data_IF_623523181026
#
_entry.id   IF_623523181026
#
_cell.length_a   1.000
_cell.length_b   1.000
_cell.length_c   1.000
_cell.angle_alpha   90.00
_cell.angle_beta   90.00
_cell.angle_gamma   90.00
#
_symmetry.space_group_name_H-M   'P 1'
#
loop_
_entity.id
_entity.type
_entity.pdbx_description
1 polymer ?
#
# COMPACT_ATOMS: atom_id res chain seq x y z
N UNK A 1 -4.98 60.84 59.29
CA UNK A 1 -5.99 59.39 59.69
C UNK A 1 -4.34 58.82 59.98
N UNK A 2 -4.43 58.81 61.20
CA UNK A 2 -2.81 57.93 61.76
C UNK A 2 -3.36 56.12 61.64
N UNK A 3 -2.58 55.18 60.99
CA UNK A 3 -2.69 54.04 61.30
C UNK A 3 -2.47 53.54 62.65
N UNK A 4 -3.54 53.11 63.53
CA UNK A 4 -3.24 52.69 64.77
C UNK A 4 -3.93 51.26 65.18
N UNK A 5 -3.96 50.11 63.81
CA UNK A 5 -3.84 48.86 63.99
C UNK A 5 -3.10 48.52 62.95
N UNK A 6 -2.01 48.03 63.00
CA UNK A 6 -0.84 47.33 61.93
C UNK A 6 -0.94 46.02 62.52
N UNK A 7 -0.62 45.65 63.81
CA UNK A 7 -0.86 44.37 64.26
C UNK A 7 -1.65 43.75 64.03
N UNK A 8 -1.75 42.42 63.95
CA UNK A 8 -3.66 41.79 64.42
C UNK A 8 -3.06 41.18 65.50
N UNK A 9 -3.75 39.58 65.86
CA UNK A 9 -3.75 38.88 67.04
C UNK A 9 -2.19 38.81 66.92
N UNK A 10 -1.68 38.69 68.71
CA UNK A 10 -0.39 38.67 68.80
C UNK A 10 -0.72 38.07 70.26
N UNK A 11 -1.80 37.42 70.70
CA UNK A 11 -1.77 35.99 71.63
C UNK A 11 -0.76 34.86 70.96
N UNK A 12 -0.23 34.48 72.54
CA UNK A 12 0.46 33.50 72.55
C UNK A 12 0.60 32.32 71.75
N UNK A 13 -0.74 31.38 72.05
CA UNK A 13 -1.62 30.74 70.98
C UNK A 13 -1.72 30.78 69.83
N UNK A 14 -2.27 31.97 69.21
CA UNK A 14 -2.45 32.58 67.86
C UNK A 14 -1.13 32.28 67.10
N UNK A 15 0.01 33.28 67.42
CA UNK A 15 1.36 32.80 67.12
C UNK A 15 1.74 31.54 66.87
N UNK A 16 1.85 31.10 67.94
CA UNK A 16 2.28 29.68 67.84
C UNK A 16 1.56 28.58 66.74
N UNK A 17 0.50 28.91 66.69
CA UNK A 17 -0.47 28.10 65.16
C UNK A 17 -0.45 28.80 64.38
N UNK A 18 -0.06 29.81 63.63
CA UNK A 18 -0.63 30.91 62.51
C UNK A 18 0.75 31.74 62.38
N UNK A 19 1.62 31.54 63.26
CA UNK A 19 2.80 32.49 63.36
C UNK A 19 3.03 33.88 63.07
N UNK A 20 4.04 34.40 63.48
CA UNK A 20 4.04 36.24 63.47
C UNK A 20 3.53 36.70 62.35
N UNK A 21 3.15 38.01 62.65
CA UNK A 21 3.02 38.99 61.55
C UNK A 21 1.88 39.94 61.76
N UNK A 22 1.73 41.19 60.62
CA UNK A 22 0.71 42.23 60.88
C UNK A 22 -0.54 41.86 60.08
N UNK A 23 -1.89 42.86 60.02
CA UNK A 23 -3.05 42.44 59.31
C UNK A 23 -2.62 42.11 57.80
N UNK A 24 -3.18 41.19 57.53
CA UNK A 24 -3.31 40.67 56.33
C UNK A 24 -1.95 39.71 55.70
N UNK A 25 -0.64 39.83 56.59
CA UNK A 25 0.39 39.11 55.96
C UNK A 25 1.16 38.58 57.24
N UNK A 26 0.75 37.07 57.16
CA UNK A 26 1.79 36.63 58.19
C UNK A 26 2.36 35.23 57.35
N UNK A 27 3.54 34.40 57.80
CA UNK A 27 4.03 33.44 57.44
C UNK A 27 3.94 31.99 58.64
N UNK A 28 3.64 30.85 58.83
CA UNK A 28 3.77 29.97 59.58
C UNK A 28 5.07 29.99 59.60
N UNK A 29 5.98 29.81 60.12
CA UNK A 29 7.18 29.22 60.58
C UNK A 29 7.71 28.37 61.63
N UNK A 30 6.39 27.95 62.44
CA UNK A 30 6.59 27.26 63.45
C UNK A 30 7.18 25.66 63.54
N UNK A 31 8.35 25.79 64.25
CA UNK A 31 9.26 24.49 64.18
C UNK A 31 10.41 24.81 63.36
N UNK A 32 10.41 25.98 62.81
CA UNK A 32 11.56 26.19 61.90
C UNK A 32 12.87 27.11 62.70
N UNK A 33 14.12 26.62 62.06
CA UNK A 33 14.92 28.01 62.44
C UNK A 33 14.40 29.19 61.63
N UNK A 34 14.25 30.33 62.15
CA UNK A 34 14.17 31.39 61.73
C UNK A 34 15.06 31.98 60.44
N UNK A 35 14.06 32.04 59.56
CA UNK A 35 14.74 32.54 58.01
C UNK A 35 13.96 33.57 57.61
N UNK A 36 14.73 34.62 57.53
CA UNK A 36 13.95 35.67 56.66
C UNK A 36 13.48 35.97 55.46
N UNK A 37 12.99 36.82 54.24
CA UNK A 37 12.72 36.93 53.13
C UNK A 37 13.97 37.92 53.05
N UNK A 38 14.27 38.14 51.72
CA UNK A 38 15.56 39.06 51.23
C UNK A 38 15.26 38.68 49.80
N UNK A 39 14.65 40.49 49.47
CA UNK A 39 15.12 40.94 48.80
C UNK A 39 16.01 42.36 48.32
N UNK A 40 17.13 41.34 47.26
CA UNK A 40 18.46 42.32 47.05
C UNK A 40 18.28 42.98 46.02
N UNK A 41 17.68 42.90 45.03
CA UNK A 41 17.97 43.30 43.92
C UNK A 41 16.24 44.80 43.98
N UNK A 42 17.32 45.35 43.16
CA UNK A 42 15.97 47.00 43.06
C UNK A 42 14.70 46.72 42.91
N UNK A 43 13.88 47.57 43.31
CA UNK A 43 12.45 47.02 43.62
C UNK A 43 12.21 45.64 43.56
N UNK A 44 12.95 44.60 44.15
CA UNK A 44 12.63 43.08 44.19
C UNK A 44 11.86 43.00 45.49
N UNK A 45 10.94 42.00 45.42
CA UNK A 45 9.77 41.40 46.32
C UNK A 45 10.14 39.94 46.39
N UNK A 46 10.75 40.20 48.03
CA UNK A 46 10.17 38.50 48.58
C UNK A 46 9.48 38.56 49.83
N UNK A 47 8.56 37.28 50.05
CA UNK A 47 7.77 37.07 50.55
C UNK A 47 7.70 36.06 50.94
N UNK A 48 7.66 34.92 52.55
CA UNK A 48 8.08 34.16 53.49
C UNK A 48 8.60 33.44 53.78
N UNK A 49 9.45 32.32 54.03
CA UNK A 49 10.61 31.64 54.51
C UNK A 49 11.39 31.23 54.02
N UNK A 50 12.93 32.25 54.01
CA UNK A 50 13.47 32.05 53.35
C UNK A 50 13.57 32.03 51.90
N UNK A 51 12.29 33.16 51.53
CA UNK A 51 12.40 33.83 49.81
C UNK A 51 13.43 34.27 49.46
N UNK A 52 14.32 34.36 48.26
CA UNK A 52 15.04 34.83 47.89
C UNK A 52 15.12 35.89 46.37
N UNK A 53 14.53 37.00 46.62
CA UNK A 53 14.50 37.67 44.97
C UNK A 53 15.99 38.69 44.69
N UNK A 54 16.74 38.12 44.02
CA UNK A 54 18.38 38.63 43.90
C UNK A 54 18.06 39.72 42.61
N UNK A 55 17.02 39.34 41.85
CA UNK A 55 17.13 40.53 40.88
C UNK A 55 16.03 41.49 40.36
N UNK A 56 16.59 42.43 39.34
CA UNK A 56 15.93 43.91 39.67
C UNK A 56 14.67 43.76 39.16
N UNK A 57 13.15 44.16 39.97
CA UNK A 57 12.40 44.14 39.73
C UNK A 57 11.73 42.74 39.97
N UNK A 58 12.46 41.55 40.60
CA UNK A 58 12.47 40.50 40.15
C UNK A 58 11.17 39.99 41.91
N UNK A 59 10.43 38.82 41.61
CA UNK A 59 9.34 39.07 42.73
C UNK A 59 9.60 37.21 43.11
N UNK A 60 9.62 36.75 44.55
CA UNK A 60 10.04 35.44 45.13
C UNK A 60 9.14 35.55 46.12
N UNK A 61 7.72 34.52 45.89
CA UNK A 61 6.98 34.24 46.89
C UNK A 61 6.67 32.65 47.18
N UNK A 62 6.80 32.36 48.32
CA UNK A 62 6.63 30.91 49.32
C UNK A 62 7.40 30.66 49.94
N UNK A 63 8.17 29.74 50.42
CA UNK A 63 9.10 28.81 51.29
C UNK A 63 10.35 28.49 50.21
N UNK A 64 11.04 28.80 50.45
CA UNK A 64 12.61 29.17 49.83
C UNK A 64 12.70 28.99 48.47
N UNK A 65 11.50 29.92 47.87
CA UNK A 65 11.40 30.46 46.62
C UNK A 65 12.41 31.18 45.75
N UNK A 66 13.27 31.37 45.07
CA UNK A 66 14.30 31.53 44.16
C UNK A 66 14.01 32.66 43.46
N UNK A 67 13.71 33.86 43.13
CA UNK A 67 13.90 34.86 41.73
C UNK A 67 14.99 35.41 41.74
N UNK A 68 16.35 34.94 41.17
CA UNK A 68 17.47 35.53 41.33
C UNK A 68 18.17 36.41 40.14
N UNK A 69 17.34 36.67 38.44
CA UNK A 69 17.55 37.51 37.45
C UNK A 69 16.72 38.19 37.63
N UNK A 70 16.89 39.14 36.65
CA UNK A 70 16.02 40.68 36.68
C UNK A 70 14.80 39.86 35.97
N UNK A 71 13.57 40.81 36.64
CA UNK A 71 12.61 40.58 35.90
C UNK A 71 11.50 39.27 36.21
N UNK A 72 12.13 38.04 36.75
CA UNK A 72 11.92 37.03 37.23
C UNK A 72 11.04 36.52 38.22
N UNK A 73 10.36 35.71 37.71
CA UNK A 73 9.30 35.75 38.77
C UNK A 73 9.22 34.21 39.38
N UNK A 74 8.89 33.76 40.90
CA UNK A 74 9.30 32.63 41.34
C UNK A 74 8.03 32.75 42.39
N UNK A 75 6.78 31.85 42.40
CA UNK A 75 5.75 31.40 43.20
C UNK A 75 5.50 29.67 43.56
N UNK A 76 5.85 29.68 44.90
CA UNK A 76 5.34 27.81 45.36
C UNK A 76 6.85 27.70 46.20
N UNK A 77 6.39 26.87 46.88
CA UNK A 77 7.37 26.11 47.74
C UNK A 77 8.48 25.95 46.84
N UNK A 78 9.98 26.07 47.21
CA UNK A 78 10.70 25.58 46.56
C UNK A 78 11.07 26.25 44.76
N UNK A 79 9.89 27.11 44.26
CA UNK A 79 9.72 27.60 43.20
C UNK A 79 11.38 28.35 42.67
N UNK A 80 11.57 28.42 41.83
CA UNK A 80 13.02 28.90 41.06
C UNK A 80 13.42 29.14 40.13
N UNK A 81 13.48 30.60 39.77
CA UNK A 81 13.44 31.02 38.45
C UNK A 81 14.61 31.99 38.19
N UNK A 82 15.47 31.41 37.80
CA UNK A 82 17.21 31.95 37.75
C UNK A 82 17.48 32.47 35.98
N UNK A 83 16.29 32.25 35.09
CA UNK A 83 16.24 33.22 33.83
C UNK A 83 16.12 34.47 34.02
N UNK A 84 16.40 35.66 33.27
CA UNK A 84 15.57 37.25 33.20
C UNK A 84 14.38 36.39 32.52
N UNK A 85 13.93 37.64 32.78
CA UNK A 85 11.94 38.03 32.12
C UNK A 85 11.71 35.95 32.56
N UNK A 86 12.09 35.19 33.38
CA UNK A 86 11.55 33.82 33.73
C UNK A 86 10.18 33.99 34.70
N UNK A 87 9.55 33.24 34.16
CA UNK A 87 8.23 32.41 35.29
C UNK A 87 8.33 31.23 35.60
N UNK A 88 9.10 31.18 36.84
CA UNK A 88 8.38 29.46 38.33
C UNK A 88 7.10 29.57 38.60
N UNK A 89 6.17 28.98 38.36
CA UNK A 89 4.76 29.02 39.35
C UNK A 89 4.20 27.65 39.46
N UNK A 90 4.74 27.39 40.84
CA UNK A 90 4.53 26.24 41.22
C UNK A 90 5.30 25.47 42.27
N UNK A 91 5.00 24.56 43.44
CA UNK A 91 5.97 24.14 44.25
C UNK A 91 6.94 22.71 43.27
N UNK A 92 8.48 23.40 43.66
CA UNK A 92 9.28 23.04 43.01
C UNK A 92 9.59 23.59 41.27
N UNK A 93 8.83 24.43 40.79
CA UNK A 93 8.70 24.80 39.31
C UNK A 93 10.35 25.20 39.20
N UNK A 94 11.02 25.18 37.96
CA UNK A 94 12.19 25.32 37.78
C UNK A 94 12.18 26.25 36.53
N UNK A 95 12.99 27.51 36.20
CA UNK A 95 13.20 27.68 35.19
C UNK A 95 14.74 28.49 35.63
N UNK A 96 15.80 28.02 33.91
CA UNK A 96 17.12 27.95 34.21
C UNK A 96 17.38 28.64 32.84
N UNK A 97 16.67 29.54 32.15
CA UNK A 97 17.16 30.26 30.95
C UNK A 97 16.02 31.48 30.61
N UNK A 98 16.89 32.47 29.98
CA UNK A 98 16.00 33.69 29.72
C UNK A 98 14.77 33.18 28.91
N UNK A 99 13.60 34.36 29.46
CA UNK A 99 11.85 33.87 29.31
C UNK A 99 11.58 32.73 29.25
N UNK A 100 12.04 31.99 29.90
CA UNK A 100 11.42 30.31 30.24
C UNK A 100 10.18 30.55 30.77
N UNK A 101 9.57 29.84 31.08
CA UNK A 101 7.96 29.58 31.34
C UNK A 101 8.09 28.24 32.12
N UNK A 102 7.79 28.25 33.54
CA UNK A 102 7.57 26.65 34.27
C UNK A 102 6.30 27.28 35.10
N UNK A 103 5.12 25.91 35.04
CA UNK A 103 3.74 27.05 35.20
C UNK A 103 3.31 24.58 35.70
N UNK A 104 3.54 24.71 37.28
CA UNK A 104 2.97 23.45 37.61
C UNK A 104 3.99 23.07 38.40
N UNK A 105 3.55 22.10 39.91
CA UNK A 105 4.41 21.61 40.18
C UNK A 105 5.19 20.54 39.60
N UNK A 106 6.76 20.85 39.82
CA UNK A 106 8.02 19.97 39.31
C UNK A 106 8.13 20.43 37.96
N UNK A 107 7.40 21.66 37.18
CA UNK A 107 7.76 21.78 35.56
C UNK A 107 9.15 22.30 35.64
N UNK A 108 9.89 21.81 34.44
CA UNK A 108 11.04 22.33 34.14
C UNK A 108 11.12 22.93 32.83
N UNK A 109 11.63 24.56 32.61
CA UNK A 109 11.54 25.09 32.04
C UNK A 109 13.45 25.14 31.95
N UNK A 110 13.95 24.28 31.00
CA UNK A 110 15.40 24.68 30.94
C UNK A 110 16.61 25.39 29.69
N UNK A 111 15.52 25.14 28.56
CA UNK A 111 15.23 25.80 27.19
C UNK A 111 14.99 27.55 27.38
N UNK A 112 16.09 28.34 26.67
CA UNK A 112 15.91 29.42 26.83
C UNK A 112 14.09 29.59 25.80
N UNK A 113 13.34 31.12 25.93
CA UNK A 113 12.41 31.12 25.67
C UNK A 113 11.62 29.55 25.58
N UNK A 114 11.63 28.49 26.70
CA UNK A 114 10.91 27.56 26.57
C UNK A 114 9.64 27.83 27.33
N UNK A 115 8.55 27.19 27.17
CA UNK A 115 7.21 26.64 27.74
C UNK A 115 7.00 25.77 28.28
N UNK A 116 7.28 25.09 29.72
CA UNK A 116 6.80 23.64 30.59
C UNK A 116 5.52 23.97 31.27
N UNK A 117 4.37 23.78 30.75
CA UNK A 117 2.81 23.84 31.29
C UNK A 117 2.68 22.39 31.87
N UNK A 118 2.03 21.83 33.14
CA UNK A 118 2.10 20.62 33.72
C UNK A 118 2.30 20.19 35.16
N UNK A 119 2.14 19.24 35.52
CA UNK A 119 3.04 18.76 36.50
C UNK A 119 3.94 17.95 35.94
N UNK A 120 5.24 17.85 36.63
CA UNK A 120 6.38 17.30 35.97
C UNK A 120 6.72 17.42 34.32
N UNK A 121 6.42 18.25 33.70
CA UNK A 121 6.34 18.72 32.19
C UNK A 121 7.79 19.30 32.30
N UNK A 122 8.75 18.71 31.08
CA UNK A 122 9.88 19.53 31.02
C UNK A 122 9.89 19.78 29.22
N UNK A 123 10.39 20.95 29.45
CA UNK A 123 11.06 21.39 28.00
C UNK A 123 12.47 21.64 28.22
N UNK A 124 13.31 21.29 27.12
CA UNK A 124 15.20 20.98 27.54
C UNK A 124 15.84 22.16 26.48
N UNK A 125 15.26 22.15 25.25
CA UNK A 125 15.66 23.28 24.74
C UNK A 125 15.78 24.46 23.87
N UNK A 126 15.63 25.37 23.37
CA UNK A 126 15.26 26.61 23.30
C UNK A 126 13.90 26.64 22.06
N UNK A 127 13.16 27.39 22.28
CA UNK A 127 11.22 27.63 22.21
C UNK A 127 11.01 26.54 21.86
N UNK A 128 11.03 25.10 22.99
CA UNK A 128 10.59 24.02 23.03
C UNK A 128 9.44 24.57 23.60
N UNK A 129 7.97 23.55 23.59
CA UNK A 129 6.69 23.65 24.09
C UNK A 129 6.52 22.24 24.88
N UNK A 130 6.54 22.26 25.89
CA UNK A 130 5.42 21.06 26.79
C UNK A 130 4.79 21.22 27.58
N UNK A 131 3.18 20.96 26.92
CA UNK A 131 2.05 21.14 27.98
C UNK A 131 1.48 20.02 27.74
N UNK A 132 1.30 19.44 29.48
CA UNK A 132 0.56 18.10 29.58
C UNK A 132 1.07 17.60 30.87
N UNK A 133 0.39 16.58 32.45
CA UNK A 133 1.27 15.90 33.13
C UNK A 133 2.34 15.10 32.18
N UNK A 134 4.11 15.28 32.54
CA UNK A 134 4.65 14.74 32.45
C UNK A 134 4.98 15.02 30.96
N UNK A 135 4.89 15.78 30.06
CA UNK A 135 5.06 16.09 28.63
C UNK A 135 7.06 16.23 28.73
N UNK A 136 7.18 16.03 27.78
CA UNK A 136 8.57 16.29 27.03
C UNK A 136 8.63 16.98 25.80
N UNK A 137 9.38 18.22 26.15
CA UNK A 137 9.89 18.40 24.63
C UNK A 137 11.13 18.76 24.69
N UNK A 138 12.13 18.11 24.33
CA UNK A 138 13.70 17.88 24.31
C UNK A 138 14.01 18.54 23.32
N UNK A 139 13.67 18.61 21.61
CA UNK A 139 14.03 19.60 20.50
C UNK A 139 14.16 20.63 20.86
N UNK A 140 15.22 21.07 19.80
CA UNK A 140 14.69 22.57 19.42
C UNK A 140 13.59 22.85 18.38
N UNK A 141 12.74 24.05 18.86
CA UNK A 141 11.49 24.32 18.21
C UNK A 141 10.78 23.23 17.91
N UNK A 142 10.84 21.83 19.49
CA UNK A 142 9.93 20.90 19.66
C UNK A 142 9.15 21.38 20.51
N UNK A 143 7.14 20.20 20.08
CA UNK A 143 6.15 21.19 20.62
C UNK A 143 5.77 19.78 21.04
N UNK A 144 5.39 19.62 22.37
CA UNK A 144 4.68 18.25 22.92
C UNK A 144 3.31 18.30 23.76
N UNK A 145 2.20 18.26 23.61
CA UNK A 145 0.67 18.08 23.78
C UNK A 145 0.03 16.98 24.28
N UNK A 146 0.08 16.84 25.43
CA UNK A 146 -0.40 15.75 25.92
C UNK A 146 0.08 15.24 27.28
N UNK A 147 -0.56 14.11 27.96
CA UNK A 147 -0.09 13.33 29.05
C UNK A 147 0.97 12.48 28.74
N UNK A 148 1.98 12.67 29.28
CA UNK A 148 3.59 11.51 28.60
C UNK A 148 3.85 11.90 27.43
N UNK A 149 3.61 12.61 26.53
CA UNK A 149 3.82 12.89 25.21
C UNK A 149 5.00 13.03 25.01
N UNK A 150 6.08 13.05 24.02
CA UNK A 150 7.44 13.45 23.97
C UNK A 150 7.53 13.77 22.62
N UNK A 151 8.44 15.08 22.29
CA UNK A 151 8.97 15.31 21.17
C UNK A 151 10.02 15.86 21.35
N UNK A 152 11.13 14.42 20.38
CA UNK A 152 12.38 14.00 20.81
C UNK A 152 13.93 15.01 20.13
N UNK A 153 13.37 15.43 19.19
CA UNK A 153 14.19 16.20 17.70
C UNK A 153 13.67 16.91 17.48
N UNK A 154 14.64 17.60 16.80
CA UNK A 154 14.51 19.22 16.49
C UNK A 154 13.13 19.25 15.81
N UNK A 155 12.15 20.46 15.57
CA UNK A 155 11.33 20.69 15.12
C UNK A 155 9.94 19.49 14.96
N UNK A 156 10.14 18.85 15.85
CA UNK A 156 9.71 17.52 16.29
C UNK A 156 7.91 18.01 16.83
N UNK A 157 6.95 17.02 16.59
CA UNK A 157 5.95 18.08 17.12
C UNK A 157 5.19 16.52 17.44
N UNK A 158 4.91 16.30 18.86
CA UNK A 158 3.87 15.28 19.34
C UNK A 158 2.41 15.93 19.68
N UNK A 159 1.65 15.73 19.53
CA UNK A 159 0.02 15.78 19.86
C UNK A 159 -0.30 14.49 20.00
N UNK A 160 -0.79 14.45 21.29
CA UNK A 160 -1.39 13.57 21.84
C UNK A 160 -1.28 12.61 23.24
N UNK A 161 -2.13 12.27 24.21
CA UNK A 161 -1.32 11.14 25.44
C UNK A 161 -0.75 10.27 24.52
N UNK A 162 0.75 9.96 25.21
CA UNK A 162 1.83 9.14 25.05
C UNK A 162 2.34 9.24 23.71
N UNK A 163 1.87 10.25 22.52
CA UNK A 163 2.38 10.59 21.50
C UNK A 163 4.01 10.69 21.27
N UNK A 164 4.73 9.81 20.29
CA UNK A 164 6.36 9.99 20.26
C UNK A 164 6.35 10.43 19.16
N UNK A 165 7.47 11.85 18.71
CA UNK A 165 8.02 12.52 17.73
C UNK A 165 9.46 12.12 17.98
N UNK A 166 10.28 10.67 17.82
CA UNK A 166 11.33 10.69 17.66
C UNK A 166 12.72 10.83 16.40
N UNK A 167 11.83 11.45 15.45
CA UNK A 167 12.37 11.88 14.06
C UNK A 167 12.90 13.41 14.17
N UNK A 168 13.45 13.56 13.18
CA UNK A 168 13.36 15.21 13.21
C UNK A 168 12.68 15.93 12.27
N UNK A 169 12.07 17.29 12.51
CA UNK A 169 10.87 17.61 11.75
C UNK A 169 9.73 16.18 11.58
N UNK A 170 9.79 15.58 12.51
CA UNK A 170 8.60 14.40 12.46
C UNK A 170 6.95 15.05 13.16
N UNK A 171 6.14 14.77 12.79
CA UNK A 171 4.70 14.75 13.56
C UNK A 171 4.05 13.33 14.24
N UNK A 172 4.08 13.60 15.20
CA UNK A 172 3.21 12.18 15.40
C UNK A 172 1.81 12.93 16.11
N UNK A 173 1.09 12.34 15.67
CA UNK A 173 -0.81 13.16 15.40
C UNK A 173 -1.83 11.76 16.31
N UNK A 174 -2.20 12.22 17.37
CA UNK A 174 -2.96 11.16 17.98
C UNK A 174 -2.83 10.47 19.27
N UNK A 175 -3.47 9.86 19.90
CA UNK A 175 -2.50 9.11 21.56
C UNK A 175 -1.82 8.39 20.51
N UNK A 176 -1.08 7.58 21.42
CA UNK A 176 0.24 6.65 21.11
C UNK A 176 0.66 6.40 19.63
N UNK A 177 0.35 7.16 18.60
CA UNK A 177 0.84 7.59 17.87
C UNK A 177 2.78 7.96 17.60
N UNK A 178 3.45 7.28 17.30
CA UNK A 178 5.01 7.00 16.56
C UNK A 178 5.36 7.25 15.45
N UNK A 179 6.17 8.65 15.29
CA UNK A 179 7.46 9.07 14.25
C UNK A 179 8.17 8.87 14.67
N UNK A 180 9.38 7.71 14.24
CA UNK A 180 10.37 7.82 14.22
C UNK A 180 11.17 7.88 13.09
N UNK A 181 10.92 8.33 12.19
CA UNK A 181 11.43 8.85 10.59
C UNK A 181 11.63 9.93 10.41
N UNK A 182 12.72 10.79 9.92
CA UNK A 182 12.58 11.91 9.75
C UNK A 182 11.87 12.90 8.75
N UNK A 183 11.46 13.69 8.95
CA UNK A 183 10.59 14.12 8.34
C UNK A 183 9.26 13.61 7.74
N UNK A 184 8.47 12.97 8.75
CA UNK A 184 6.93 11.84 8.43
C UNK A 184 6.26 12.76 9.29
N UNK A 185 4.65 12.38 8.92
CA UNK A 185 4.02 12.61 10.00
C UNK A 185 3.08 11.13 9.58
N UNK A 186 3.10 11.14 11.56
CA UNK A 186 2.45 9.29 11.54
C UNK A 186 1.49 9.80 12.20
N UNK A 187 0.16 9.08 12.34
CA UNK A 187 -0.87 9.13 12.49
C UNK A 187 -1.63 7.79 13.33
N UNK A 188 -0.15 6.88 13.75
CA UNK A 188 -0.62 5.60 14.13
C UNK A 188 0.99 5.34 14.89
N UNK A 189 0.87 4.17 15.19
CA UNK A 189 1.76 2.66 15.48
C UNK A 189 1.58 1.29 14.40
N UNK A 190 3.06 0.63 14.71
CA UNK A 190 3.01 -0.42 14.15
C UNK A 190 2.18 -1.04 15.04
N UNK A 191 1.45 -1.26 15.84
CA UNK A 191 0.21 -2.06 16.57
C UNK A 191 -1.17 -1.03 16.56
N UNK A 192 -1.14 -0.13 15.99
CA UNK A 192 -2.18 1.26 15.89
C UNK A 192 -2.47 1.81 14.69
N UNK A 193 -2.65 1.66 13.43
CA UNK A 193 -2.91 2.24 12.32
C UNK A 193 -4.36 2.87 12.26
N UNK A 194 -4.49 4.13 11.45
CA UNK A 194 -5.89 4.82 11.83
C UNK A 194 -5.98 5.02 10.30
N UNK A 195 -7.77 5.19 10.12
CA UNK A 195 -8.09 5.50 8.56
C UNK A 195 -7.37 7.38 8.53
N UNK A 196 -7.26 7.58 7.18
CA UNK A 196 -6.71 9.21 7.21
C UNK A 196 -8.52 8.89 6.04
N UNK A 197 -9.51 9.93 6.78
CA UNK A 197 -11.10 9.92 5.83
C UNK A 197 -11.38 11.48 5.61
N UNK A 198 -12.51 11.74 4.78
CA UNK A 198 -12.61 12.57 4.77
C UNK A 198 -11.81 13.62 3.29
N UNK A 199 -10.69 12.79 3.32
CA UNK A 199 -10.04 13.10 1.87
C UNK A 199 -10.66 13.83 0.65
N UNK A 200 -10.52 15.04 0.06
CA UNK A 200 -10.54 15.40 -0.99
C UNK A 200 -9.67 14.21 -2.51
N UNK A 201 -9.98 14.15 -3.34
CA UNK A 201 -9.45 13.41 -4.55
C UNK A 201 -8.29 14.16 -4.89
N UNK A 202 -6.98 14.06 -4.71
CA UNK A 202 -6.07 14.15 -5.27
C UNK A 202 -5.85 14.97 -6.66
N UNK A 203 -5.09 16.04 -7.11
CA UNK A 203 -4.85 15.41 -8.61
C UNK A 203 -4.35 14.39 -8.95
N UNK A 204 -4.07 13.76 -10.01
CA UNK A 204 -3.30 13.14 -10.68
C UNK A 204 -2.74 13.52 -11.89
N UNK A 205 -1.29 13.45 -11.77
CA UNK A 205 -0.38 14.16 -12.57
C UNK A 205 1.09 14.02 -11.95
N UNK A 206 2.06 13.99 -12.99
CA UNK A 206 3.52 13.61 -12.88
C UNK A 206 4.08 14.31 -11.86
N UNK A 207 3.50 15.42 -11.93
CA UNK A 207 4.27 16.16 -10.74
C UNK A 207 3.50 16.38 -9.23
N UNK A 208 2.39 15.62 -9.35
CA UNK A 208 1.22 15.57 -8.15
C UNK A 208 2.12 15.12 -6.91
N UNK A 209 1.81 16.13 -5.72
CA UNK A 209 1.81 15.76 -4.42
C UNK A 209 1.01 15.20 -3.49
N UNK A 210 0.03 15.49 -3.86
CA UNK A 210 -1.63 15.16 -3.42
C UNK A 210 -1.46 13.47 -2.89
N UNK A 211 -1.85 13.39 -1.70
CA UNK A 211 -2.51 11.59 -1.29
C UNK A 211 -3.87 11.53 -2.30
N UNK A 212 -3.93 10.32 -2.70
CA UNK A 212 -5.07 9.92 -3.20
C UNK A 212 -6.01 9.40 -2.09
N UNK A 213 -7.35 9.39 -2.83
CA UNK A 213 -8.54 8.56 -2.23
C UNK A 213 -9.16 7.57 -2.76
N UNK A 214 -10.07 6.69 -1.97
CA UNK A 214 -10.41 5.60 -2.36
C UNK A 214 -11.01 5.71 -3.48
N UNK A 215 -12.04 6.91 -4.01
CA UNK A 215 -12.49 6.92 -5.07
C UNK A 215 -11.22 6.80 -6.73
N UNK A 216 -10.62 7.14 -6.50
CA UNK A 216 -9.53 7.26 -7.46
C UNK A 216 -9.05 6.10 -8.05
N UNK A 217 -8.36 5.58 -6.97
CA UNK A 217 -8.01 4.10 -7.33
C UNK A 217 -9.47 3.48 -7.80
N UNK A 218 -10.20 3.42 -7.31
CA UNK A 218 -11.47 2.33 -7.55
C UNK A 218 -11.79 2.62 -9.35
N UNK A 219 -12.12 4.38 -9.91
CA UNK A 219 -11.86 4.31 -10.87
C UNK A 219 -10.99 3.98 -11.60
N UNK A 220 -10.02 4.00 -11.21
CA UNK A 220 -8.69 3.15 -12.27
C UNK A 220 -8.71 1.81 -12.20
N UNK A 221 -9.30 1.34 -10.96
CA UNK A 221 -9.24 -0.33 -11.06
C UNK A 221 -10.62 -0.61 -12.10
N UNK A 222 -11.33 0.29 -12.25
CA UNK A 222 -12.89 0.03 -12.93
C UNK A 222 -12.50 0.23 -13.98
N UNK A 223 -11.90 0.87 -14.91
CA UNK A 223 -11.36 0.97 -16.22
C UNK A 223 -10.36 -0.28 -16.58
N UNK A 224 -9.16 -0.38 -15.74
CA UNK A 224 -8.82 -1.93 -15.80
C UNK A 224 -9.63 -2.99 -15.92
N UNK A 225 -10.83 -2.97 -15.85
CA UNK A 225 -12.01 -4.35 -16.00
C UNK A 225 -12.37 -3.90 -17.18
N UNK A 226 -13.04 -2.57 -17.60
CA UNK A 226 -13.79 -2.64 -18.65
C UNK A 226 -12.87 -2.70 -19.68
N UNK A 227 -11.51 -2.56 -20.08
CA UNK A 227 -10.30 -2.72 -21.14
C UNK A 227 -10.33 -4.14 -20.96
N UNK A 228 -10.25 -4.88 -20.19
CA UNK A 228 -10.62 -6.26 -20.35
C UNK A 228 -11.78 -6.73 -20.32
N UNK A 229 -12.64 -6.85 -20.48
CA UNK A 229 -14.40 -7.12 -20.92
C UNK A 229 -14.34 -8.73 -20.32
N UNK A 230 -15.18 -9.31 -20.63
CA UNK A 230 -15.03 -10.66 -20.24
C UNK A 230 -16.13 -10.75 -19.02
N UNK A 231 -16.78 -9.92 -18.53
CA UNK A 231 -17.36 -9.51 -17.25
C UNK A 231 -16.31 -9.56 -15.64
N UNK A 232 -15.07 -9.13 -16.89
CA UNK A 232 -14.26 -8.26 -15.38
C UNK A 232 -15.06 -7.33 -14.49
N UNK A 233 -14.58 -7.25 -13.31
CA UNK A 233 -15.50 -5.98 -12.36
C UNK A 233 -14.28 -6.05 -11.61
N UNK A 234 -14.82 -4.92 -10.86
CA UNK A 234 -14.13 -4.34 -9.08
C UNK A 234 -15.13 -4.20 -8.26
N UNK A 235 -15.53 -4.77 -7.62
CA UNK A 235 -16.21 -4.97 -5.77
C UNK A 235 -16.00 -3.66 -5.54
N UNK A 236 -17.47 -2.84 -4.11
CA UNK A 236 -17.08 -1.94 -4.12
C UNK A 236 -16.48 -2.01 -2.77
N UNK A 237 -15.79 -3.01 -2.20
CA UNK A 237 -14.67 -3.05 -1.34
C UNK A 237 -13.05 -3.48 -2.15
N UNK A 238 -13.19 -2.96 -2.94
CA UNK A 238 -12.10 -2.85 -4.20
C UNK A 238 -11.20 -3.93 -4.51
N UNK A 239 -12.27 -5.36 -4.63
CA UNK A 239 -11.59 -6.44 -4.84
C UNK A 239 -12.00 -6.38 -6.55
N UNK A 240 -11.02 -6.90 -6.94
CA UNK A 240 -10.87 -7.10 -8.44
C UNK A 240 -11.34 -8.66 -8.77
N UNK A 241 -12.71 -8.34 -9.89
CA UNK A 241 -12.60 -9.70 -10.51
C UNK A 241 -12.43 -10.12 -11.97
N UNK A 242 -11.51 -11.60 -12.28
CA UNK A 242 -10.79 -11.87 -13.37
C UNK A 242 -12.24 -11.51 -14.45
N UNK A 243 -11.28 -11.65 -16.05
CA UNK A 243 -12.33 -11.68 -16.90
C UNK A 243 -12.57 -13.36 -17.12
N UNK A 244 -13.69 -13.13 -17.85
CA UNK A 244 -14.19 -14.71 -18.13
C UNK A 244 -14.10 -14.81 -19.72
N UNK A 245 -13.52 -15.67 -20.38
CA UNK A 245 -13.30 -15.56 -21.91
C UNK A 245 -13.66 -17.01 -22.22
N UNK A 246 -14.96 -17.57 -22.63
CA UNK A 246 -15.19 -19.10 -23.19
C UNK A 246 -14.91 -19.11 -24.77
N UNK A 247 -14.31 -20.05 -24.28
CA UNK A 247 -13.29 -20.42 -26.22
C UNK A 247 -13.76 -21.76 -26.13
N UNK A 248 -14.36 -22.67 -27.26
CA UNK A 248 -14.98 -23.43 -27.72
C UNK A 248 -15.27 -24.40 -26.00
N UNK A 249 -15.62 -23.74 -25.62
CA UNK A 249 -16.96 -23.99 -24.22
C UNK A 249 -15.89 -24.01 -23.34
N UNK A 250 -15.14 -23.97 -22.92
CA UNK A 250 -13.89 -24.15 -21.81
C UNK A 250 -13.43 -22.12 -21.87
N UNK A 251 -13.88 -22.14 -20.36
CA UNK A 251 -14.02 -20.50 -19.82
C UNK A 251 -12.01 -20.38 -19.02
N UNK A 252 -11.65 -19.34 -20.00
CA UNK A 252 -9.95 -19.09 -19.74
C UNK A 252 -10.30 -17.95 -18.53
N UNK A 253 -9.96 -17.72 -17.48
CA UNK A 253 -9.90 -16.26 -16.36
C UNK A 253 -8.70 -15.21 -16.99
N UNK A 254 -8.07 -15.66 -18.28
CA UNK A 254 -7.03 -14.56 -18.33
C UNK A 254 -6.64 -14.56 -19.66
N UNK A 255 -6.23 -13.58 -20.36
CA UNK A 255 -6.04 -13.37 -22.02
C UNK A 255 -4.93 -14.43 -22.00
N UNK A 256 -3.66 -14.50 -21.64
CA UNK A 256 -2.61 -15.51 -22.18
C UNK A 256 -3.27 -16.76 -22.51
N UNK A 257 -3.84 -17.30 -21.43
CA UNK A 257 -4.54 -19.02 -21.86
C UNK A 257 -5.49 -18.40 -23.05
N UNK A 258 -6.39 -17.68 -22.88
CA UNK A 258 -7.16 -17.63 -23.62
C UNK A 258 -6.82 -17.15 -25.35
N UNK A 259 -5.79 -16.53 -25.38
CA UNK A 259 -4.78 -16.88 -26.97
C UNK A 259 -4.45 -18.22 -27.09
N UNK A 260 -3.77 -18.81 -25.98
CA UNK A 260 -3.19 -19.68 -26.12
C UNK A 260 -4.19 -20.94 -26.68
N UNK A 261 -5.34 -21.04 -25.83
CA UNK A 261 -6.40 -21.92 -26.32
C UNK A 261 -6.88 -21.72 -28.19
N UNK A 262 -7.41 -20.13 -28.38
CA UNK A 262 -7.65 -20.25 -29.66
C UNK A 262 -6.57 -20.87 -30.69
N UNK A 263 -4.87 -20.68 -30.39
CA UNK A 263 -3.63 -20.85 -31.02
C UNK A 263 -4.06 -22.51 -31.56
N UNK A 264 -4.24 -23.05 -30.50
CA UNK A 264 -4.29 -24.45 -30.05
C UNK A 264 -5.80 -24.75 -31.03
N UNK A 265 -7.00 -24.11 -31.31
CA UNK A 265 -8.20 -24.52 -31.48
C UNK A 265 -8.23 -24.70 -33.06
N UNK A 266 -6.65 -24.26 -33.79
CA UNK A 266 -6.32 -24.69 -35.33
C UNK A 266 -6.18 -25.87 -35.57
N UNK A 267 -5.73 -26.71 -34.77
CA UNK A 267 -4.83 -27.84 -34.86
C UNK A 267 -5.68 -28.92 -35.65
N UNK A 268 -6.98 -28.77 -35.27
CA UNK A 268 -7.71 -29.69 -36.02
C UNK A 268 -8.20 -29.19 -37.74
N UNK A 269 -7.54 -28.21 -37.79
CA UNK A 269 -8.50 -27.28 -38.92
C UNK A 269 -7.35 -28.03 -40.27
N UNK A 270 -8.09 -28.10 -41.60
CA UNK A 270 -7.07 -28.34 -42.65
C UNK A 270 -6.22 -27.17 -43.12
N UNK A 271 -4.97 -27.21 -42.39
CA UNK A 271 -4.09 -25.95 -42.64
C UNK A 271 -3.34 -26.10 -43.86
N UNK A 272 -3.25 -24.70 -44.70
CA UNK A 272 -2.08 -24.72 -45.77
C UNK A 272 -0.38 -25.13 -45.12
N UNK A 273 0.48 -25.84 -46.00
CA UNK A 273 1.77 -26.23 -45.07
C UNK A 273 2.24 -25.37 -46.26
N UNK A 274 2.92 -24.82 -46.07
CA UNK A 274 4.02 -23.82 -47.06
C UNK A 274 5.11 -25.01 -47.67
N UNK A 275 5.47 -25.85 -47.07
CA UNK A 275 6.40 -26.64 -47.28
C UNK A 275 5.80 -28.09 -48.12
N UNK A 276 5.11 -27.79 -47.99
CA UNK A 276 3.89 -29.26 -49.07
C UNK A 276 4.07 -28.82 -50.41
N UNK A 277 4.38 -29.85 -51.04
CA UNK A 277 4.12 -29.96 -52.67
C UNK A 277 5.70 -29.62 -53.00
N UNK A 278 6.83 -29.60 -52.54
CA UNK A 278 7.77 -29.85 -52.61
C UNK A 278 8.24 -27.92 -52.31
N UNK A 279 7.80 -27.47 -51.43
CA UNK A 279 7.90 -26.18 -50.81
C UNK A 279 7.06 -24.71 -52.01
N UNK A 280 6.10 -25.22 -52.48
CA UNK A 280 4.97 -24.49 -53.40
C UNK A 280 3.67 -24.62 -52.58
N UNK A 281 3.78 -25.17 -51.85
CA UNK A 281 2.79 -24.92 -50.39
C UNK A 281 1.33 -25.82 -51.58
N UNK A 282 0.62 -26.11 -50.30
CA UNK A 282 -0.34 -27.36 -50.10
C UNK A 282 -1.15 -27.27 -49.18
N UNK A 283 -2.65 -27.51 -49.18
CA UNK A 283 -3.58 -27.95 -48.08
C UNK A 283 -2.66 -29.24 -47.66
N UNK A 284 -2.49 -29.46 -46.25
CA UNK A 284 -2.24 -30.48 -45.81
C UNK A 284 -3.12 -31.20 -44.53
N UNK A 285 -3.59 -32.15 -45.19
CA UNK A 285 -4.87 -33.05 -44.97
C UNK A 285 -3.80 -33.95 -43.91
N UNK A 286 -2.54 -34.26 -43.47
CA UNK A 286 -2.52 -35.17 -41.95
C UNK A 286 -2.96 -34.08 -40.75
N UNK A 287 -3.07 -35.12 -39.87
CA UNK A 287 -3.73 -35.07 -38.70
C UNK A 287 -2.87 -35.49 -37.13
N UNK A 288 -2.29 -34.49 -37.15
CA UNK A 288 -1.02 -35.11 -35.72
C UNK A 288 -0.03 -35.63 -37.13
N UNK A 289 0.98 -36.25 -37.00
CA UNK A 289 1.65 -37.23 -37.99
C UNK A 289 1.04 -38.12 -39.23
N UNK A 290 -0.32 -38.47 -39.03
CA UNK A 290 -0.54 -39.28 -40.29
C UNK A 290 -1.30 -38.14 -41.41
N UNK A 291 -0.69 -38.82 -42.53
CA UNK A 291 -2.06 -38.81 -43.58
C UNK A 291 -3.33 -39.32 -43.29
N UNK A 292 -4.52 -38.10 -43.10
CA UNK A 292 -5.59 -38.33 -42.97
C UNK A 292 -6.29 -38.65 -43.91
N UNK A 293 -7.54 -39.50 -44.04
CA UNK A 293 -8.62 -39.30 -45.20
C UNK A 293 -9.59 -38.05 -45.28
N UNK A 294 -9.64 -37.42 -46.49
CA UNK A 294 -10.60 -36.60 -46.91
C UNK A 294 -11.74 -37.27 -47.01
N UNK A 295 -13.03 -37.42 -46.08
CA UNK A 295 -14.40 -38.28 -46.18
C UNK A 295 -15.40 -37.15 -46.77
N UNK A 296 -16.59 -37.64 -46.96
CA UNK A 296 -18.01 -37.10 -47.13
C UNK A 296 -17.73 -35.73 -48.73
N UNK A 297 -16.76 -36.37 -49.19
CA UNK A 297 -16.47 -35.82 -50.84
C UNK A 297 -17.62 -36.03 -51.29
N UNK A 298 -18.51 -35.43 -51.60
CA UNK A 298 -18.94 -34.88 -53.09
C UNK A 298 -18.51 -35.87 -54.25
N UNK A 299 -19.11 -36.47 -55.70
CA UNK A 299 -18.63 -36.73 -56.61
C UNK A 299 -17.83 -35.67 -57.11
N UNK A 300 -17.04 -34.84 -57.90
CA UNK A 300 -16.75 -34.14 -58.62
C UNK A 300 -16.93 -34.04 -60.02
N UNK A 301 -17.00 -32.93 -61.00
CA UNK A 301 -17.35 -33.12 -62.36
C UNK A 301 -16.11 -33.69 -62.79
N UNK A 302 -16.40 -34.60 -63.90
CA UNK A 302 -15.39 -35.85 -64.71
C UNK A 302 -15.74 -34.74 -65.99
N UNK A 303 -14.39 -33.41 -66.29
CA UNK A 303 -14.34 -33.10 -67.21
C UNK A 303 -13.09 -32.26 -68.20
N UNK A 304 -12.30 -32.24 -68.87
CA UNK A 304 -10.97 -31.53 -69.45
C UNK A 304 -10.82 -30.48 -68.17
N UNK A 305 -11.60 -29.13 -67.48
CA UNK A 305 -10.92 -28.65 -67.26
C UNK A 305 -11.34 -28.16 -65.70
N UNK A 306 -11.60 -29.73 -65.33
CA UNK A 306 -12.25 -29.70 -63.92
C UNK A 306 -11.06 -29.57 -62.69
N UNK A 307 -11.59 -28.61 -61.64
CA UNK A 307 -10.54 -28.45 -60.41
C UNK A 307 -11.34 -29.12 -59.10
N UNK A 308 -12.12 -30.32 -59.31
CA UNK A 308 -13.06 -30.57 -58.48
C UNK A 308 -12.58 -32.12 -57.73
N UNK A 309 -12.08 -32.29 -56.75
CA UNK A 309 -11.74 -33.78 -56.19
C UNK A 309 -13.20 -34.73 -56.60
N UNK A 310 -12.10 -35.83 -56.69
CA UNK A 310 -12.66 -37.11 -57.13
C UNK A 310 -13.00 -37.97 -55.85
N UNK A 311 -14.13 -38.31 -55.93
CA UNK A 311 -14.29 -39.30 -54.88
C UNK A 311 -13.81 -41.09 -55.24
N UNK A 312 -13.93 -41.54 -54.18
CA UNK A 312 -13.72 -43.05 -54.21
C UNK A 312 -14.45 -43.75 -55.28
N UNK A 313 -15.97 -43.37 -55.07
CA UNK A 313 -16.95 -44.18 -55.97
C UNK A 313 -17.27 -43.68 -57.32
N UNK A 314 -16.50 -42.62 -58.12
CA UNK A 314 -16.21 -42.10 -59.11
C UNK A 314 -15.07 -43.22 -59.98
N UNK A 315 -13.83 -43.39 -59.23
CA UNK A 315 -12.97 -44.42 -59.71
C UNK A 315 -13.23 -45.96 -59.57
N UNK A 316 -13.74 -46.13 -58.54
CA UNK A 316 -14.50 -47.68 -58.75
C UNK A 316 -15.89 -47.96 -59.81
N UNK A 317 -16.50 -47.09 -60.18
CA UNK A 317 -17.29 -47.20 -61.50
C UNK A 317 -16.48 -47.21 -62.84
N UNK A 318 -15.17 -46.30 -63.04
CA UNK A 318 -14.59 -46.24 -63.84
C UNK A 318 -13.71 -47.59 -64.21
N UNK A 319 -13.36 -47.99 -62.71
CA UNK A 319 -12.47 -49.44 -62.59
C UNK A 319 -14.17 -50.78 -63.18
N UNK A 320 -14.65 -50.75 -62.58
CA UNK A 320 -16.12 -51.69 -62.84
C UNK A 320 -16.29 -51.19 -64.57
N UNK A 321 -16.37 -50.42 -64.90
CA UNK A 321 -16.49 -50.22 -66.49
C UNK A 321 -15.56 -51.02 -67.07
N UNK A 322 -14.22 -50.75 -67.14
CA UNK A 322 -13.07 -51.47 -67.83
C UNK A 322 -12.98 -52.72 -67.40
N UNK A 323 -13.53 -53.62 -66.07
CA UNK A 323 -13.43 -54.99 -65.90
C UNK A 323 -14.49 -55.83 -66.93
N UNK A 324 -15.87 -54.42 -67.37
CA UNK A 324 -16.70 -55.39 -67.67
C UNK A 324 -16.28 -55.15 -69.33
N UNK A 325 -15.72 -54.34 -69.95
CA UNK A 325 -15.18 -54.07 -70.75
C UNK A 325 -13.88 -55.22 -71.60
N UNK A 326 -13.36 -55.86 -70.30
CA UNK A 326 -12.41 -57.08 -70.83
C UNK A 326 -13.15 -58.09 -71.05
N UNK A 327 -14.17 -58.35 -69.79
CA UNK A 327 -14.65 -59.54 -69.78
C UNK A 327 -13.73 -60.69 -69.14
N UNK A 328 -13.76 -61.88 -69.62
CA UNK A 328 -13.01 -62.93 -69.07
C UNK A 328 -12.62 -63.06 -67.89
N UNK A 329 -13.98 -62.95 -66.81
CA UNK A 329 -13.87 -62.92 -65.39
C UNK A 329 -13.03 -61.34 -64.86
N UNK A 330 -12.64 -61.02 -65.62
CA UNK A 330 -12.66 -59.32 -64.73
C UNK A 330 -13.56 -58.74 -63.81
N UNK A 331 -12.81 -58.64 -62.35
CA UNK A 331 -13.71 -57.90 -61.79
C UNK A 331 -12.97 -57.03 -60.78
N UNK A 332 -13.83 -55.71 -59.98
CA UNK A 332 -13.48 -54.88 -58.92
C UNK A 332 -14.04 -55.49 -57.61
N UNK A 333 -13.17 -55.71 -56.52
CA UNK A 333 -13.12 -55.80 -54.95
C UNK A 333 -14.06 -54.69 -54.66
N UNK A 334 -14.53 -54.64 -53.32
CA UNK A 334 -15.63 -54.01 -52.55
C UNK A 334 -14.26 -52.80 -51.74
N UNK A 335 -12.88 -53.21 -52.06
CA UNK A 335 -11.80 -52.49 -51.70
C UNK A 335 -11.21 -51.74 -52.87
N UNK A 336 -11.71 -52.15 -54.07
CA UNK A 336 -11.11 -51.46 -55.34
C UNK A 336 -9.96 -51.92 -55.78
N UNK A 337 -9.52 -53.26 -55.36
CA UNK A 337 -8.42 -53.76 -56.10
C UNK A 337 -9.39 -54.59 -57.43
N UNK A 338 -8.50 -54.28 -58.68
CA UNK A 338 -8.76 -54.97 -59.70
C UNK A 338 -8.60 -56.23 -59.94
N UNK A 339 -8.85 -57.54 -60.51
CA UNK A 339 -8.89 -58.76 -60.69
C UNK A 339 -8.54 -58.57 -62.51
N UNK A 340 -7.88 -58.80 -63.22
CA UNK A 340 -7.69 -58.50 -64.47
C UNK A 340 -8.55 -59.80 -65.26
N UNK A 341 -8.86 -60.25 -66.50
CA UNK A 341 -9.30 -60.65 -67.31
C UNK A 341 -8.28 -62.72 -67.24
N UNK A 342 -8.80 -63.40 -67.59
CA UNK A 342 -8.16 -64.49 -67.83
C UNK A 342 -9.33 -65.12 -69.15
N UNK A 343 -8.57 -65.60 -70.03
CA UNK A 343 -9.15 -65.99 -71.21
C UNK A 343 -8.40 -67.34 -71.24
N UNK A 344 -9.27 -68.37 -71.47
CA UNK A 344 -9.23 -70.09 -71.74
C UNK A 344 -8.60 -69.95 -73.10
N UNK A 345 -7.63 -70.21 -73.77
CA UNK A 345 -7.24 -70.69 -75.12
C UNK A 345 -6.44 -71.58 -75.21
N UNK A 346 -7.69 -72.91 -75.96
CA UNK A 346 -7.18 -74.31 -76.02
C UNK A 346 -6.27 -75.07 -74.46
N UNK A 347 -6.95 -74.65 -73.34
CA UNK A 347 -6.71 -75.16 -72.18
C UNK A 347 -5.88 -74.47 -71.28
N UNK A 348 -4.76 -72.90 -71.99
CA UNK A 348 -4.33 -72.60 -71.58
C UNK A 348 -4.64 -71.09 -71.56
N UNK A 349 -4.57 -70.73 -69.50
CA UNK A 349 -5.10 -69.33 -69.75
C UNK A 349 -4.23 -68.08 -69.70
N UNK A 350 -4.40 -66.82 -70.37
CA UNK A 350 -3.99 -65.97 -70.85
C UNK A 350 -4.63 -64.69 -70.24
N UNK A 351 -4.13 -63.38 -69.34
CA UNK A 351 -4.57 -63.01 -68.41
C UNK A 351 -4.28 -60.87 -68.78
N UNK A 352 -4.08 -61.26 -70.48
CA UNK A 352 -4.37 -60.20 -70.97
C UNK A 352 -4.51 -59.96 -72.40
N UNK A 353 -5.57 -59.32 -73.13
CA UNK A 353 -6.39 -59.41 -74.60
C UNK A 353 -4.82 -59.75 -75.36
N UNK A 354 -3.87 -59.14 -75.28
CA UNK A 354 -2.73 -59.15 -76.39
C UNK A 354 -1.87 -60.93 -76.84
N UNK A 355 -2.22 -61.17 -75.19
CA UNK A 355 -1.37 -62.37 -74.97
C UNK A 355 -2.65 -63.66 -75.86
N UNK A 356 -3.71 -63.28 -75.53
CA UNK A 356 -4.65 -64.46 -75.25
C UNK A 356 -5.32 -64.46 -77.36
N UNK A 357 -5.07 -63.29 -78.00
CA UNK A 357 -4.89 -62.55 -79.40
C UNK A 357 -4.11 -63.37 -80.47
N UNK A 358 -2.51 -63.33 -79.39
CA UNK A 358 -1.42 -63.70 -79.93
C UNK A 358 -1.52 -64.96 -80.02
N UNK A 359 -2.29 -65.88 -79.17
CA UNK A 359 -2.76 -67.62 -78.57
C UNK A 359 -3.40 -67.91 -79.73
N UNK A 360 -4.09 -66.90 -79.75
CA UNK A 360 -5.52 -67.31 -81.15
C UNK A 360 -4.33 -67.23 -82.50
N UNK A 361 -3.81 -66.04 -82.76
CA UNK A 361 -3.34 -66.02 -84.15
C UNK A 361 -2.37 -67.24 -84.58
N UNK A 362 -1.83 -67.44 -83.41
CA UNK A 362 -0.52 -68.18 -83.57
C UNK A 362 -1.22 -70.16 -83.56
N UNK A 363 -2.69 -69.86 -83.12
CA UNK A 363 -3.52 -71.36 -83.37
C UNK A 363 -4.35 -71.66 -84.32
N UNK A 364 -4.37 -70.22 -85.21
CA UNK A 364 -5.30 -70.38 -86.54
C UNK A 364 -3.82 -70.86 -87.35
N UNK A 365 -2.70 -70.21 -87.44
CA UNK A 365 -1.75 -70.39 -88.34
C UNK A 365 -1.20 -71.94 -88.11
N UNK A 366 -1.88 -72.66 -87.45
CA UNK A 366 -0.91 -74.43 -87.23
C UNK A 366 -1.95 -75.46 -87.80
N UNK A 367 -2.69 -74.92 -88.76
CA UNK A 367 -4.15 -74.99 -89.28
C UNK A 367 -3.97 -74.80 -91.48
#
# INVERSE_FOLDING_TARGET
>A
MLITQIAGDTSSTYVQENGAGINYVRTNDAGMTFKDARATGTIATAVGYNAYASGEQSLAVGPNSIADDDFSTAIGAQAKAFGHHSLALGAGSNTASDASIALGANSFATGAQSMSLGVASKTSAEAAIALGYNSFANGLNSMSLGQSSYAGKDNSVALGSDASADGLNSVALGAGSIAEDDNTVSVGSSTLQRKVVNMAAGIVSQTSTDAINGSQLYSLSSNIANYFGGDASVSDDGVFTCPTYNINGTDYTNVGDALAAIDTSFEDALLWDENANGGTGAFSASHGKNDSKITNVLAGAVTETSTDAINGGQLHSLSSNIANYFGGDASVGDDGTFTGPTYNINGTDYTNVGDALTAIDTSLNQH
#
